data_IF_065542896068
#
_entry.id   IF_065542896068
#
_cell.length_a   1.000
_cell.length_b   1.000
_cell.length_c   1.000
_cell.angle_alpha   90.00
_cell.angle_beta   90.00
_cell.angle_gamma   90.00
#
_symmetry.space_group_name_H-M   'P 1'
#
loop_
_entity.id
_entity.type
_entity.pdbx_description
1 polymer ?
#
# COMPACT_ATOMS: atom_id res chain seq x y z
N UNK A 1 -10.31 20.09 15.47
CA UNK A 1 -8.90 19.66 15.34
C UNK A 1 -8.38 19.59 13.72
N UNK A 2 -8.58 20.55 13.15
CA UNK A 2 -8.15 21.17 11.58
C UNK A 2 -7.58 19.98 11.05
N UNK A 3 -7.82 19.14 10.30
CA UNK A 3 -7.07 18.02 9.60
C UNK A 3 -6.20 18.76 8.45
N UNK A 4 -4.80 18.61 9.06
CA UNK A 4 -4.14 19.39 8.16
C UNK A 4 -3.69 18.32 7.16
N UNK A 5 -3.73 19.02 5.73
CA UNK A 5 -3.20 18.75 4.32
C UNK A 5 -2.31 18.53 4.51
N UNK A 6 -1.21 17.01 4.60
CA UNK A 6 0.14 16.42 4.67
C UNK A 6 0.76 16.27 3.31
N UNK A 7 1.79 17.08 2.34
CA UNK A 7 2.40 17.15 1.54
C UNK A 7 2.77 16.13 1.35
N UNK A 8 2.90 14.90 2.25
CA UNK A 8 4.24 13.74 2.46
C UNK A 8 3.63 12.47 2.19
N UNK A 9 3.77 12.08 1.19
CA UNK A 9 3.63 10.37 1.19
C UNK A 9 3.09 9.31 2.09
N UNK A 10 2.22 9.28 2.31
CA UNK A 10 1.22 8.43 2.88
C UNK A 10 1.68 6.71 2.87
N UNK A 11 2.30 5.92 4.17
CA UNK A 11 2.50 4.97 3.85
C UNK A 11 1.89 3.67 2.91
N UNK A 12 0.05 4.11 3.06
CA UNK A 12 -1.03 3.42 2.33
C UNK A 12 -1.03 4.04 0.46
N UNK A 13 -0.07 4.84 0.52
CA UNK A 13 0.05 5.40 -0.61
C UNK A 13 1.01 4.83 -1.52
N UNK A 14 2.45 4.55 -1.15
CA UNK A 14 3.50 3.77 -0.88
C UNK A 14 2.84 1.98 -1.47
N UNK A 15 2.53 1.70 -0.83
CA UNK A 15 1.26 0.27 -0.18
C UNK A 15 0.56 0.12 -2.18
N UNK A 16 -0.18 1.20 -1.98
CA UNK A 16 -0.90 1.05 -3.12
C UNK A 16 -0.10 1.08 -4.59
N UNK A 17 1.15 2.02 -4.58
CA UNK A 17 2.15 2.06 -5.67
C UNK A 17 3.04 0.68 -5.75
N UNK A 18 3.36 0.29 -5.02
CA UNK A 18 3.96 -1.16 -4.85
C UNK A 18 2.98 -2.11 -6.07
N UNK A 19 1.76 -2.20 -5.54
CA UNK A 19 0.84 -3.04 -5.83
C UNK A 19 0.88 -2.88 -7.14
N UNK A 20 0.65 -1.58 -7.63
CA UNK A 20 0.43 -0.68 -8.94
C UNK A 20 1.43 -1.64 -10.52
N UNK A 21 3.20 -1.30 -9.56
CA UNK A 21 4.00 -2.02 -10.06
C UNK A 21 4.00 -3.52 -10.45
N UNK A 22 3.83 -4.10 -9.34
CA UNK A 22 3.71 -5.22 -8.82
C UNK A 22 2.36 -6.67 -10.13
N UNK A 23 1.37 -5.89 -10.22
CA UNK A 23 0.31 -6.49 -11.35
C UNK A 23 -0.13 -6.16 -12.74
N UNK A 24 -0.40 -6.55 -13.73
CA UNK A 24 -0.48 -6.59 -15.03
C UNK A 24 -1.68 -5.51 -15.05
N UNK A 25 -1.17 -4.60 -16.11
CA UNK A 25 -2.98 -4.11 -16.33
C UNK A 25 -4.21 -4.89 -16.36
N UNK A 26 -5.36 -3.96 -16.06
CA UNK A 26 -6.60 -4.82 -16.37
C UNK A 26 -6.83 -6.26 -15.36
N UNK A 27 -5.87 -6.58 -14.29
CA UNK A 27 -5.69 -7.36 -13.16
C UNK A 27 -7.29 -6.98 -12.37
N UNK A 28 -7.36 -8.10 -11.70
CA UNK A 28 -9.37 -8.52 -11.58
C UNK A 28 -8.90 -7.45 -10.17
N UNK A 29 -9.73 -6.46 -9.87
CA UNK A 29 -10.06 -5.99 -8.49
C UNK A 29 -9.60 -6.43 -7.12
N UNK A 30 -9.73 -8.17 -7.35
CA UNK A 30 -9.85 -9.33 -6.06
C UNK A 30 -8.35 -9.83 -6.44
N UNK A 31 -7.63 -9.72 -7.12
CA UNK A 31 -5.97 -10.08 -7.58
C UNK A 31 -5.26 -8.81 -6.83
N UNK A 32 -6.02 -7.45 -7.09
CA UNK A 32 -5.02 -6.52 -6.94
C UNK A 32 -5.29 -5.76 -5.08
N UNK A 33 -6.88 -6.52 -4.72
CA UNK A 33 -6.36 -6.56 -3.13
C UNK A 33 -5.51 -7.74 -2.56
N UNK A 34 -5.73 -8.93 -2.92
CA UNK A 34 -5.12 -9.53 -2.59
C UNK A 34 -3.31 -9.45 -2.08
N UNK A 35 -2.93 -8.55 -3.57
CA UNK A 35 -1.42 -7.75 -3.93
C UNK A 35 -1.36 -6.67 -2.60
N UNK A 36 -2.57 -6.06 -2.26
CA UNK A 36 -2.25 -4.98 -1.43
C UNK A 36 -2.00 -5.34 -0.50
N UNK A 37 -2.94 -6.56 0.63
CA UNK A 37 -2.88 -7.17 1.48
C UNK A 37 -1.59 -7.67 2.05
N UNK A 38 -0.81 -8.71 0.76
CA UNK A 38 0.79 -9.22 1.06
C UNK A 38 1.63 -7.91 1.27
N UNK A 39 1.38 -7.04 0.49
CA UNK A 39 2.60 -5.88 0.67
C UNK A 39 2.23 -5.24 2.35
N UNK A 40 1.44 -5.36 1.98
CA UNK A 40 1.03 -4.45 3.81
C UNK A 40 0.99 -5.25 4.71
N UNK A 41 1.11 -6.39 4.85
CA UNK A 41 2.05 -7.49 5.82
C UNK A 41 3.43 -7.11 5.84
N UNK A 42 4.02 -7.25 4.83
CA UNK A 42 5.85 -6.83 5.01
C UNK A 42 6.00 -5.42 6.02
N UNK A 43 5.15 -4.46 5.39
CA UNK A 43 5.56 -2.87 6.13
C UNK A 43 4.82 -3.21 7.21
N UNK A 44 3.57 -4.18 7.77
CA UNK A 44 3.46 -3.91 8.97
C UNK A 44 4.63 -4.79 10.00
N UNK A 45 4.99 -6.03 9.11
CA UNK A 45 6.43 -6.58 9.96
C UNK A 45 7.31 -5.86 9.87
N UNK A 46 7.91 -5.16 8.95
CA UNK A 46 8.52 -3.94 9.13
C UNK A 46 8.71 -2.94 10.40
N UNK A 47 7.49 -2.56 10.64
CA UNK A 47 7.41 -1.67 11.47
C UNK A 47 7.72 -2.02 13.12
N UNK A 48 6.71 -3.42 12.96
CA UNK A 48 6.92 -4.61 14.39
C UNK A 48 8.46 -5.08 14.77
N UNK A 49 9.43 -4.83 13.29
CA UNK A 49 10.66 -5.02 13.91
C UNK A 49 11.53 -3.54 14.42
N UNK A 50 11.18 -2.97 14.31
CA UNK A 50 11.93 -1.60 14.22
C UNK A 50 11.96 -1.22 16.09
#
# INVERSE_FOLDING_TARGET
>A
MCRETVKRESEIEAIIGEAEDAVLPETSEKTFLETISEIMDRHLDRMIAS
#
